data_IF_301859218504
#
_entry.id   IF_301859218504
#
_cell.length_a   1.000
_cell.length_b   1.000
_cell.length_c   1.000
_cell.angle_alpha   90.00
_cell.angle_beta   90.00
_cell.angle_gamma   90.00
#
_symmetry.space_group_name_H-M   'P 1'
#
loop_
_entity.id
_entity.type
_entity.pdbx_description
1 polymer ?
#
# COMPACT_ATOMS: atom_id res chain seq x y z
N UNK A 1 12.48 61.08 -20.22
CA UNK A 1 12.17 59.54 -20.47
C UNK A 1 11.87 59.32 -18.98
N UNK A 2 10.22 59.10 -18.70
CA UNK A 2 10.03 58.17 -17.78
C UNK A 2 9.86 56.65 -18.26
N UNK A 3 11.07 55.82 -17.64
CA UNK A 3 10.95 54.11 -17.25
C UNK A 3 9.43 53.75 -16.89
N UNK A 4 9.05 53.14 -17.04
CA UNK A 4 8.01 51.98 -16.51
C UNK A 4 8.19 51.13 -16.08
N UNK A 5 8.26 50.93 -14.77
CA UNK A 5 8.71 49.27 -14.72
C UNK A 5 7.34 48.75 -15.04
N UNK A 6 7.26 47.56 -15.72
CA UNK A 6 6.22 46.45 -15.52
C UNK A 6 6.58 45.56 -14.67
N UNK A 7 5.28 45.54 -13.68
CA UNK A 7 5.58 44.59 -12.27
C UNK A 7 5.53 42.68 -13.19
N UNK A 8 6.51 42.07 -13.28
CA UNK A 8 6.88 40.55 -13.89
C UNK A 8 5.93 39.80 -12.45
N UNK A 9 4.71 39.23 -13.36
CA UNK A 9 3.92 38.72 -13.11
C UNK A 9 4.69 37.43 -12.70
N UNK A 10 4.30 37.31 -11.05
CA UNK A 10 5.03 35.96 -11.20
C UNK A 10 4.44 34.59 -11.45
N UNK A 11 4.38 33.83 -12.23
CA UNK A 11 3.71 33.08 -12.52
C UNK A 11 3.60 31.96 -11.28
N UNK A 12 2.25 31.52 -10.91
CA UNK A 12 2.30 30.65 -9.84
C UNK A 12 2.32 29.84 -10.62
N UNK A 13 3.22 28.89 -10.21
CA UNK A 13 3.99 27.20 -10.29
C UNK A 13 2.60 26.82 -9.78
N UNK A 14 1.61 26.42 -10.83
CA UNK A 14 0.77 25.25 -10.04
C UNK A 14 1.58 24.14 -9.53
N UNK A 15 1.58 23.94 -8.33
CA UNK A 15 2.32 22.88 -7.58
C UNK A 15 1.04 21.32 -7.95
N UNK A 16 1.43 20.56 -9.22
CA UNK A 16 1.02 19.39 -9.62
C UNK A 16 0.73 18.55 -8.16
N UNK A 17 -0.83 17.90 -8.02
CA UNK A 17 -0.76 17.03 -6.76
C UNK A 17 0.44 16.15 -6.60
N UNK A 18 1.41 15.78 -5.45
CA UNK A 18 2.06 14.81 -5.29
C UNK A 18 2.08 13.62 -5.12
N UNK A 19 0.36 13.58 -4.35
CA UNK A 19 -0.06 12.00 -4.55
C UNK A 19 -0.84 12.36 -5.69
N UNK A 20 -0.37 10.88 -6.27
CA UNK A 20 -1.71 10.59 -7.63
C UNK A 20 -2.33 9.60 -7.41
N UNK A 21 -2.40 8.47 -6.29
CA UNK A 21 -2.79 7.26 -5.74
C UNK A 21 -3.57 7.64 -4.24
N UNK A 22 -4.51 7.61 -3.85
CA UNK A 22 -5.65 7.31 -2.83
C UNK A 22 -6.34 6.37 -2.74
N UNK A 23 -6.55 5.43 -1.46
CA UNK A 23 -7.86 4.86 -1.77
C UNK A 23 -7.41 3.87 -0.22
N UNK A 24 -8.09 2.37 -0.34
CA UNK A 24 -8.27 1.89 0.61
C UNK A 24 -7.61 0.13 -0.15
N UNK A 25 -7.30 -0.30 1.34
CA UNK A 25 -6.93 -1.71 0.55
C UNK A 25 -8.15 -2.86 1.03
N UNK A 26 -8.57 -3.57 -0.26
CA UNK A 26 -9.98 -4.13 -0.14
C UNK A 26 -8.97 -5.67 0.43
N UNK A 27 -9.77 -6.11 1.79
CA UNK A 27 -8.84 -7.31 2.27
C UNK A 27 -10.32 -8.87 1.80
N UNK A 28 -10.18 -9.62 1.43
CA UNK A 28 -10.87 -11.23 1.94
C UNK A 28 -10.31 -12.34 0.76
N UNK A 29 -9.58 -11.63 -0.18
CA UNK A 29 -9.09 -12.50 -1.00
C UNK A 29 -8.22 -13.28 -0.28
N UNK A 30 -7.50 -13.00 1.03
CA UNK A 30 -6.53 -13.37 1.50
C UNK A 30 -6.59 -14.38 2.89
N UNK A 31 -8.20 -14.43 3.42
CA UNK A 31 -8.92 -15.36 4.12
C UNK A 31 -8.75 -16.62 4.14
N UNK A 32 -8.88 -17.19 5.36
CA UNK A 32 -9.50 -18.17 5.42
C UNK A 32 -8.48 -19.57 4.91
N UNK A 33 -6.81 -19.22 5.72
CA UNK A 33 -5.82 -19.96 5.40
C UNK A 33 -5.79 -21.04 6.64
N UNK A 34 -5.58 -20.46 7.78
CA UNK A 34 -5.31 -21.40 8.68
C UNK A 34 -5.88 -21.01 10.00
N UNK A 35 -6.57 -21.94 10.89
CA UNK A 35 -6.77 -21.50 12.39
C UNK A 35 -6.80 -22.60 12.97
N UNK A 36 -5.86 -22.14 14.63
CA UNK A 36 -5.83 -23.50 15.54
C UNK A 36 -7.52 -23.53 15.86
N UNK A 37 -8.28 -23.38 15.82
CA UNK A 37 -9.39 -23.47 16.52
C UNK A 37 -10.85 -23.26 15.79
N UNK A 38 -10.42 -23.75 14.31
CA UNK A 38 -11.52 -24.19 14.03
C UNK A 38 -12.62 -23.12 12.89
N UNK A 39 -12.07 -22.06 12.31
CA UNK A 39 -12.78 -21.24 11.12
C UNK A 39 -11.73 -21.17 9.60
N UNK A 40 -10.56 -22.06 9.60
CA UNK A 40 -9.59 -21.74 8.96
C UNK A 40 -10.05 -23.34 8.16
N UNK A 41 -10.56 -23.48 6.64
CA UNK A 41 -10.74 -24.80 6.24
C UNK A 41 -9.70 -25.05 5.46
N UNK A 42 -8.54 -24.90 5.38
CA UNK A 42 -7.52 -24.95 4.60
C UNK A 42 -7.29 -24.57 3.02
N UNK A 43 -6.00 -24.39 2.21
CA UNK A 43 -6.14 -24.35 1.13
C UNK A 43 -7.02 -25.54 -0.01
N UNK A 44 -7.43 -24.93 -0.97
CA UNK A 44 -8.00 -23.58 -1.71
C UNK A 44 -9.20 -23.01 -0.86
N UNK A 45 -9.61 -23.11 0.31
CA UNK A 45 -10.93 -22.54 0.65
C UNK A 45 -11.99 -22.48 -0.26
N UNK A 46 -13.13 -22.03 0.11
CA UNK A 46 -14.61 -21.98 -0.58
C UNK A 46 -14.58 -20.12 -0.96
N UNK A 47 -14.40 -19.91 -1.97
CA UNK A 47 -15.44 -18.16 -3.00
C UNK A 47 -16.34 -18.08 -2.31
N UNK A 48 -16.85 -17.06 -1.86
CA UNK A 48 -18.19 -16.40 -1.17
C UNK A 48 -18.03 -16.51 0.28
N UNK A 49 -17.25 -17.68 1.10
CA UNK A 49 -17.30 -18.10 2.38
C UNK A 49 -16.47 -17.76 3.32
N UNK A 50 -15.06 -18.62 2.34
CA UNK A 50 -13.73 -18.46 2.81
C UNK A 50 -12.78 -17.12 2.79
N UNK A 51 -13.31 -17.17 1.60
CA UNK A 51 -12.31 -15.79 0.75
C UNK A 51 -13.65 -14.94 0.24
N UNK A 52 -13.57 -13.94 -0.20
CA UNK A 52 -13.81 -13.05 -1.74
C UNK A 52 -12.86 -11.73 -1.94
N UNK A 53 -13.04 -11.26 -2.95
CA UNK A 53 -12.73 -10.04 -3.48
C UNK A 53 -13.05 -8.39 -3.47
N UNK A 54 -14.54 -8.02 -3.67
CA UNK A 54 -14.72 -7.04 -3.56
C UNK A 54 -15.98 -7.46 -3.20
N UNK A 55 -16.47 -5.72 -3.23
CA UNK A 55 -17.97 -5.87 -3.26
C UNK A 55 -18.46 -4.58 -3.47
N UNK A 56 -19.05 -4.86 -4.61
CA UNK A 56 -19.09 -4.00 -5.74
C UNK A 56 -19.67 -2.28 -5.51
N UNK A 57 -20.86 -2.41 -4.93
CA UNK A 57 -21.40 -1.41 -3.67
C UNK A 57 -20.74 -0.72 -2.81
N UNK A 58 -20.16 -1.00 -2.84
CA UNK A 58 -19.06 -0.37 -1.41
C UNK A 58 -18.00 0.34 -2.42
N UNK A 59 -17.17 -0.61 -3.84
CA UNK A 59 -16.57 0.32 -4.77
C UNK A 59 -17.24 1.11 -5.19
N UNK A 60 -18.57 1.16 -5.45
CA UNK A 60 -19.50 2.51 -6.31
C UNK A 60 -19.18 3.65 -5.35
N UNK A 61 -19.76 3.51 -4.09
CA UNK A 61 -19.84 4.47 -2.81
C UNK A 61 -17.96 5.22 -2.90
N UNK A 62 -16.92 4.13 -2.59
CA UNK A 62 -15.91 5.02 -2.43
C UNK A 62 -15.39 5.32 -3.88
N UNK A 63 -15.98 4.95 -4.92
CA UNK A 63 -15.30 5.94 -6.19
C UNK A 63 -16.42 7.49 -6.14
N UNK A 64 -17.81 6.91 -5.85
CA UNK A 64 -18.68 8.25 -6.14
C UNK A 64 -18.62 9.09 -5.22
N UNK A 65 -18.01 8.72 -4.20
CA UNK A 65 -18.58 9.74 -3.14
C UNK A 65 -17.18 10.12 -2.51
N UNK A 66 -16.61 8.95 -2.08
CA UNK A 66 -15.00 9.46 -1.57
C UNK A 66 -13.96 9.73 -2.21
N UNK A 67 -14.33 9.50 -3.48
CA UNK A 67 -13.41 10.00 -4.65
C UNK A 67 -11.90 9.50 -4.49
N UNK A 68 -11.67 8.28 -4.60
CA UNK A 68 -10.36 7.49 -4.17
C UNK A 68 -10.84 6.81 -5.60
N UNK A 69 -9.18 6.60 -5.86
CA UNK A 69 -8.64 6.20 -7.68
C UNK A 69 -7.89 5.10 -7.15
N UNK A 70 -7.49 4.46 -5.63
CA UNK A 70 -6.34 3.42 -5.77
C UNK A 70 -7.39 2.18 -4.83
N UNK A 71 -7.19 0.94 -5.06
CA UNK A 71 -7.75 0.12 -4.14
C UNK A 71 -6.60 -1.19 -3.99
N UNK A 72 -6.03 -1.69 -3.33
CA UNK A 72 -5.24 -2.98 -2.96
C UNK A 72 -6.27 -3.51 -2.81
N UNK A 73 -6.03 -4.58 -4.14
CA UNK A 73 -6.64 -6.21 -3.62
C UNK A 73 -5.37 -6.90 -3.03
N UNK A 74 -6.16 -7.59 -1.74
CA UNK A 74 -5.32 -9.06 -1.19
C UNK A 74 -6.10 -10.06 -1.77
N UNK A 75 -4.65 -11.29 -2.23
CA UNK A 75 -4.97 -12.50 -2.62
C UNK A 75 -3.95 -13.19 -2.12
N UNK A 76 -3.77 -14.42 -2.39
CA UNK A 76 -3.46 -15.53 -1.95
C UNK A 76 -2.41 -16.51 -2.91
N UNK A 77 -1.35 -16.96 -2.96
CA UNK A 77 -0.78 -17.19 -4.44
C UNK A 77 -0.62 -18.99 -3.78
N UNK A 78 -0.55 -19.39 -2.53
CA UNK A 78 -0.08 -20.58 -2.21
C UNK A 78 0.38 -22.05 -2.52
N UNK A 79 1.70 -22.35 -2.62
CA UNK A 79 2.46 -22.97 -1.55
C UNK A 79 3.77 -22.14 -1.82
N UNK A 80 4.51 -22.38 -0.07
CA UNK A 80 5.73 -21.54 -0.55
C UNK A 80 6.05 -20.34 0.26
N UNK A 81 6.88 -19.92 1.07
CA UNK A 81 7.79 -18.44 0.93
C UNK A 81 8.28 -18.51 -0.03
N UNK A 82 8.01 -17.69 -1.29
CA UNK A 82 8.77 -17.36 -2.50
C UNK A 82 10.09 -16.96 -2.38
N UNK A 83 11.03 -17.98 -2.91
CA UNK A 83 12.27 -17.55 -2.67
C UNK A 83 12.96 -17.23 -1.65
N UNK A 84 12.75 -18.23 -0.26
CA UNK A 84 13.48 -18.63 0.38
C UNK A 84 14.14 -19.81 0.17
N UNK A 85 15.33 -19.07 0.13
CA UNK A 85 16.59 -20.08 -0.36
C UNK A 85 17.10 -21.24 0.45
N UNK A 86 16.81 -21.11 2.32
CA UNK A 86 17.08 -21.48 3.47
C UNK A 86 16.34 -23.56 3.32
N UNK A 87 14.92 -23.41 2.48
CA UNK A 87 13.91 -24.23 2.56
C UNK A 87 14.03 -24.67 1.19
N UNK A 88 14.77 -26.29 1.44
CA UNK A 88 14.55 -26.93 -0.17
C UNK A 88 13.19 -27.36 -0.69
N UNK A 89 12.18 -27.17 0.16
CA UNK A 89 10.73 -27.01 -0.20
C UNK A 89 10.17 -25.96 -0.86
N UNK A 90 10.92 -24.25 -0.58
CA UNK A 90 10.42 -23.32 -1.46
C UNK A 90 10.43 -23.33 -2.81
N UNK A 91 9.78 -22.02 -2.94
CA UNK A 91 9.44 -21.58 -4.37
C UNK A 91 10.76 -21.02 -4.56
N UNK A 92 11.45 -20.89 -5.82
CA UNK A 92 13.05 -20.50 -6.01
C UNK A 92 12.35 -18.70 -6.61
N UNK A 93 13.38 -18.10 -7.01
CA UNK A 93 13.25 -16.97 -7.39
C UNK A 93 13.11 -17.06 -8.48
N UNK A 94 13.56 -18.38 -9.27
CA UNK A 94 13.27 -18.49 -10.76
C UNK A 94 11.96 -18.63 -11.43
N UNK A 95 11.07 -19.45 -9.72
CA UNK A 95 9.64 -19.73 -9.97
C UNK A 95 8.77 -18.47 -9.42
N UNK A 96 8.85 -17.62 -9.16
CA UNK A 96 8.46 -15.76 -8.94
C UNK A 96 9.16 -15.33 -9.94
N UNK A 97 9.87 -15.15 -10.80
CA UNK A 97 9.65 -14.73 -12.06
C UNK A 97 8.95 -15.67 -13.14
N UNK A 98 8.44 -16.93 -13.16
CA UNK A 98 7.53 -17.44 -13.72
C UNK A 98 6.58 -17.14 -13.71
N UNK A 99 5.88 -16.79 -12.39
CA UNK A 99 4.40 -16.19 -11.61
C UNK A 99 4.03 -15.43 -12.24
N UNK A 100 5.26 -14.29 -11.92
CA UNK A 100 5.17 -12.75 -12.52
C UNK A 100 4.91 -12.34 -13.86
N UNK A 101 5.09 -13.38 -14.45
CA UNK A 101 5.39 -13.44 -16.11
C UNK A 101 3.94 -13.69 -16.21
N UNK A 102 3.41 -14.99 -15.89
CA UNK A 102 2.15 -15.46 -16.14
C UNK A 102 1.14 -14.44 -15.64
N UNK A 103 1.08 -13.81 -14.27
CA UNK A 103 0.09 -12.65 -14.42
C UNK A 103 0.26 -11.58 -14.97
N UNK A 104 1.11 -10.88 -15.33
CA UNK A 104 1.70 -9.83 -16.45
C UNK A 104 1.12 -10.18 -17.66
N UNK A 105 0.91 -11.57 -17.99
CA UNK A 105 0.75 -11.80 -19.77
C UNK A 105 -1.31 -11.59 -19.43
N UNK A 106 -1.61 -11.99 -18.37
CA UNK A 106 -2.95 -11.79 -17.69
C UNK A 106 -3.67 -10.07 -17.74
N UNK A 107 -3.07 -9.36 -17.90
CA UNK A 107 -3.28 -7.80 -17.21
C UNK A 107 -2.55 -6.93 -17.82
N UNK A 108 -1.62 -6.79 -18.78
CA UNK A 108 -0.12 -5.70 -19.74
C UNK A 108 -0.77 -5.27 -20.34
N UNK A 109 -2.50 -5.15 -21.01
CA UNK A 109 -3.24 -4.03 -21.57
C UNK A 109 -3.96 -3.62 -20.76
N UNK A 110 -4.19 -3.70 -18.90
CA UNK A 110 -4.92 -2.86 -18.76
C UNK A 110 -4.06 -1.87 -18.09
N UNK A 111 -4.19 -0.87 -18.36
CA UNK A 111 -3.38 0.63 -17.90
C UNK A 111 -3.62 0.78 -16.48
N UNK A 112 -5.19 0.35 -16.28
CA UNK A 112 -4.94 0.74 -14.60
C UNK A 112 -4.39 -0.63 -14.10
N UNK A 113 -3.98 -1.94 -14.14
CA UNK A 113 -3.47 -2.32 -13.18
C UNK A 113 -1.91 -1.41 -12.48
N UNK A 114 -2.08 -2.10 -11.19
CA UNK A 114 -0.18 -1.55 -10.42
C UNK A 114 -0.03 -2.92 -10.39
N UNK A 115 0.95 -3.87 -10.65
CA UNK A 115 1.39 -4.82 -9.77
C UNK A 115 2.46 -4.17 -8.83
N UNK A 116 1.73 -4.62 -7.75
CA UNK A 116 2.12 -4.94 -6.20
C UNK A 116 3.29 -6.10 -6.07
N UNK A 117 4.22 -6.59 -5.72
CA UNK A 117 4.86 -7.79 -6.02
C UNK A 117 5.13 -8.58 -5.05
N UNK A 118 5.21 -8.40 -3.56
CA UNK A 118 4.68 -8.94 -2.52
C UNK A 118 4.43 -8.29 -1.13
N UNK A 119 3.64 -9.34 -0.46
CA UNK A 119 2.89 -8.57 1.16
C UNK A 119 4.31 -8.73 2.09
N UNK A 120 4.64 -7.63 2.69
CA UNK A 120 6.22 -7.37 3.88
C UNK A 120 7.03 -8.80 3.86
N UNK A 121 7.68 -8.90 3.25
CA UNK A 121 9.23 -9.53 3.00
C UNK A 121 9.57 -9.21 4.35
N UNK A 122 9.84 -10.56 5.44
CA UNK A 122 10.51 -10.70 6.50
C UNK A 122 11.25 -11.78 6.66
N UNK A 123 12.14 -11.82 7.75
CA UNK A 123 12.48 -12.98 8.66
C UNK A 123 13.52 -13.72 7.23
N UNK A 124 13.78 -13.10 6.13
CA UNK A 124 14.89 -13.18 5.21
C UNK A 124 16.01 -12.32 4.89
N UNK A 125 17.09 -12.59 4.06
CA UNK A 125 18.02 -11.61 4.10
C UNK A 125 17.71 -10.91 2.88
N UNK A 126 18.51 -9.53 3.21
CA UNK A 126 17.70 -7.98 2.33
C UNK A 126 18.32 -8.27 0.66
N UNK A 127 19.27 -8.74 0.54
CA UNK A 127 19.59 -9.79 -0.15
C UNK A 127 18.66 -10.51 -1.78
N UNK A 128 17.90 -11.09 -0.61
CA UNK A 128 17.14 -11.75 -1.02
C UNK A 128 15.49 -11.33 -1.61
N UNK A 129 16.01 -10.18 -0.96
CA UNK A 129 13.97 -9.26 -1.22
C UNK A 129 14.84 -8.67 -2.80
N UNK A 130 15.80 -8.49 -2.54
CA UNK A 130 16.52 -7.46 -3.96
C UNK A 130 16.32 -8.08 -5.12
N UNK A 131 16.76 -9.66 -4.82
CA UNK A 131 16.70 -10.78 -6.32
C UNK A 131 15.35 -11.17 -6.55
N UNK A 132 14.37 -10.90 -5.42
CA UNK A 132 13.36 -11.75 -5.85
C UNK A 132 12.24 -10.38 -5.99
N UNK A 133 12.30 -9.11 -5.98
CA UNK A 133 11.99 -7.99 -6.67
C UNK A 133 12.37 -7.87 -8.34
N UNK A 134 14.02 -7.98 -8.17
CA UNK A 134 14.33 -8.05 -9.62
C UNK A 134 14.04 -8.83 -10.96
N UNK A 135 13.55 -10.47 -10.32
CA UNK A 135 13.40 -11.35 -11.05
C UNK A 135 11.53 -10.92 -11.29
N UNK A 136 10.70 -10.48 -9.76
CA UNK A 136 9.54 -10.23 -10.83
C UNK A 136 9.32 -8.84 -11.48
N UNK A 137 9.77 -8.21 -11.91
CA UNK A 137 10.25 -7.04 -12.21
C UNK A 137 10.84 -7.43 -13.52
N UNK A 138 11.99 -8.06 -14.09
CA UNK A 138 12.26 -8.55 -15.42
C UNK A 138 11.18 -9.74 -16.03
N UNK A 139 10.51 -10.36 -15.07
CA UNK A 139 8.89 -11.64 -15.76
C UNK A 139 7.97 -9.91 -15.99
N UNK A 140 7.71 -9.11 -15.43
CA UNK A 140 6.36 -8.66 -15.85
C UNK A 140 7.30 -7.68 -16.89
N UNK A 141 8.28 -7.25 -17.07
CA UNK A 141 8.60 -6.03 -18.25
C UNK A 141 8.64 -7.06 -19.69
N UNK A 142 9.28 -8.64 -19.08
CA UNK A 142 9.15 -9.32 -20.17
C UNK A 142 7.87 -9.47 -20.98
N UNK A 143 7.08 -9.44 -20.66
CA UNK A 143 5.60 -8.97 -21.51
C UNK A 143 5.06 -8.39 -21.79
N UNK A 144 6.13 -7.06 -21.78
CA UNK A 144 6.07 -5.67 -22.67
C UNK A 144 4.63 -5.00 -21.82
N UNK A 145 4.58 -5.30 -20.95
CA UNK A 145 3.63 -4.66 -19.33
C UNK A 145 4.54 -3.32 -19.60
N UNK A 146 3.70 -2.46 -19.05
CA UNK A 146 4.18 -1.11 -19.19
C UNK A 146 3.67 -0.19 -17.34
N UNK A 147 2.94 -1.02 -16.52
CA UNK A 147 2.26 -0.40 -15.52
C UNK A 147 3.19 -0.10 -14.56
N UNK A 148 2.97 0.50 -13.54
CA UNK A 148 3.72 0.73 -12.44
C UNK A 148 4.28 -0.43 -11.59
N UNK A 149 4.96 -0.69 -11.35
CA UNK A 149 5.69 -1.90 -9.97
C UNK A 149 5.64 -1.41 -8.54
N UNK A 150 5.13 -1.71 -7.53
CA UNK A 150 5.18 -1.64 -6.49
C UNK A 150 6.53 -2.62 -5.64
N UNK A 151 7.45 -2.37 -5.29
CA UNK A 151 8.53 -3.51 -5.13
C UNK A 151 9.07 -3.33 -3.53
N UNK A 152 8.43 -3.85 -2.51
CA UNK A 152 8.51 -3.73 -1.05
C UNK A 152 10.09 -4.25 -0.64
N UNK A 153 9.98 -3.46 0.95
CA UNK A 153 11.82 -3.95 1.38
C UNK A 153 11.41 -5.02 2.18
N UNK A 154 12.06 -5.04 2.97
CA UNK A 154 12.33 -6.17 4.28
C UNK A 154 11.78 -5.46 5.40
N UNK A 155 11.56 -5.72 6.43
CA UNK A 155 11.23 -6.23 7.91
C UNK A 155 10.01 -5.84 7.66
N UNK A 156 8.93 -6.57 6.80
CA UNK A 156 7.64 -6.18 7.00
C UNK A 156 7.31 -4.84 5.94
N UNK A 157 8.07 -4.41 5.13
CA UNK A 157 8.20 -3.50 4.53
C UNK A 157 8.17 -2.04 5.60
N UNK A 158 8.59 -2.17 6.38
CA UNK A 158 7.87 -0.96 7.60
C UNK A 158 8.89 0.64 7.04
N UNK A 159 8.49 1.55 7.08
CA UNK A 159 9.15 2.98 6.57
C UNK A 159 10.33 3.12 7.76
N UNK A 160 9.58 3.11 9.39
CA UNK A 160 10.59 2.84 9.98
C UNK A 160 12.15 2.28 10.69
N UNK A 161 11.68 1.32 9.54
CA UNK A 161 12.99 0.00 9.38
C UNK A 161 13.56 0.12 8.29
N UNK A 162 13.51 1.14 7.57
CA UNK A 162 14.24 0.75 6.18
C UNK A 162 15.28 0.85 5.81
N UNK A 163 15.93 2.04 6.98
CA UNK A 163 17.31 2.49 6.80
C UNK A 163 18.07 1.77 7.76
N UNK A 164 17.60 1.29 8.84
CA UNK A 164 18.67 0.73 10.00
C UNK A 164 18.28 -0.61 10.17
N UNK A 165 16.92 -1.50 9.52
CA UNK A 165 16.61 -2.53 9.27
C UNK A 165 16.10 -3.11 10.68
N UNK A 166 15.64 -4.31 10.67
CA UNK A 166 14.78 -5.10 12.22
C UNK A 166 15.55 -6.32 12.05
N UNK A 167 16.68 -6.08 12.99
CA UNK A 167 17.42 -7.02 12.98
C UNK A 167 18.17 -8.17 11.40
N UNK A 168 18.05 -7.37 10.36
CA UNK A 168 18.19 -7.66 9.10
C UNK A 168 19.11 -6.69 8.49
N UNK A 169 19.60 -6.64 7.15
CA UNK A 169 20.31 -5.56 6.66
C UNK A 169 18.93 -4.47 6.19
N UNK A 170 19.66 -3.22 6.75
CA UNK A 170 18.78 -2.34 5.72
C UNK A 170 18.44 -2.19 4.19
N UNK A 171 17.11 -1.87 4.10
CA UNK A 171 16.65 -1.61 2.35
C UNK A 171 17.02 -0.69 2.11
N UNK A 172 17.84 -0.04 2.71
CA UNK A 172 18.45 1.35 2.34
C UNK A 172 19.76 1.04 1.69
N UNK A 173 20.42 -0.25 1.69
CA UNK A 173 21.59 -0.70 0.92
C UNK A 173 21.64 -1.37 -0.10
N UNK A 174 20.49 -1.54 -0.53
CA UNK A 174 19.95 -2.69 -1.26
C UNK A 174 19.48 -2.18 -2.75
N UNK A 175 18.01 -1.88 -2.36
CA UNK A 175 16.74 -1.48 -3.12
C UNK A 175 17.05 -0.44 -4.27
N UNK A 176 18.20 0.83 -3.88
CA UNK A 176 18.92 1.04 -5.26
C UNK A 176 19.72 0.62 -6.79
N UNK A 177 19.47 -0.51 -6.33
CA UNK A 177 20.45 -1.73 -7.41
C UNK A 177 19.46 -2.49 -7.89
N UNK A 178 17.68 -2.11 -7.69
CA UNK A 178 17.15 -2.61 -8.64
C UNK A 178 17.00 -1.92 -9.71
N UNK A 179 16.63 -2.63 -10.93
CA UNK A 179 16.89 -1.95 -12.30
C UNK A 179 15.54 -1.81 -13.25
N UNK A 180 14.51 -1.10 -13.63
CA UNK A 180 13.41 -1.50 -14.67
C UNK A 180 14.04 -0.69 -15.54
N UNK A 181 13.95 -1.14 -16.82
CA UNK A 181 13.87 -1.02 -18.29
C UNK A 181 12.81 0.30 -18.43
N UNK A 182 11.68 0.27 -18.07
CA UNK A 182 11.15 1.93 -18.01
C UNK A 182 10.57 2.91 -17.16
N UNK A 183 12.19 2.58 -16.37
CA UNK A 183 12.33 3.58 -15.05
C UNK A 183 10.60 3.86 -13.82
N UNK A 184 9.67 3.04 -14.00
CA UNK A 184 8.29 3.13 -13.67
C UNK A 184 8.32 1.78 -12.33
N UNK A 185 8.91 2.10 -11.35
CA UNK A 185 9.18 1.39 -10.20
C UNK A 185 9.49 2.13 -9.20
N UNK A 186 8.05 1.81 -8.16
CA UNK A 186 8.16 2.68 -7.07
C UNK A 186 8.38 1.74 -5.59
N UNK A 187 9.16 2.16 -4.28
CA UNK A 187 8.62 1.19 -3.10
C UNK A 187 7.63 1.41 -2.64
N UNK A 188 7.34 0.20 -2.24
CA UNK A 188 6.22 -0.66 -1.68
C UNK A 188 6.72 -0.02 0.03
N UNK A 189 5.65 0.71 0.86
CA UNK A 189 6.11 0.84 2.46
C UNK A 189 5.12 0.58 2.86
N UNK A 190 4.90 0.03 4.31
CA UNK A 190 3.92 -0.10 5.25
C UNK A 190 3.78 0.55 6.55
N UNK A 191 3.59 1.19 7.55
CA UNK A 191 3.59 2.22 8.66
C UNK A 191 2.71 2.33 9.16
N UNK A 192 2.69 1.07 10.53
CA UNK A 192 1.65 1.36 11.53
C UNK A 192 1.90 2.63 12.26
N UNK A 193 1.07 2.89 13.27
CA UNK A 193 1.42 4.36 14.24
C UNK A 193 1.54 4.07 15.72
N UNK A 194 0.46 2.42 16.26
CA UNK A 194 1.44 2.52 17.03
C UNK A 194 2.46 1.73 17.64
N UNK A 195 3.13 1.45 19.17
CA UNK A 195 4.14 1.45 20.03
C UNK A 195 4.99 0.68 19.35
N UNK A 196 4.55 -0.56 19.00
CA UNK A 196 5.85 -1.69 17.92
C UNK A 196 5.33 -1.56 16.42
N UNK A 197 4.70 -0.08 15.90
CA UNK A 197 4.45 -0.46 14.38
C UNK A 197 3.84 -1.62 13.84
N UNK A 198 2.98 -2.60 14.90
CA UNK A 198 2.23 -4.03 14.26
C UNK A 198 1.09 -3.63 13.86
N UNK A 199 0.43 -2.20 13.85
CA UNK A 199 -1.05 -1.97 13.59
C UNK A 199 -1.78 -2.68 14.88
N UNK A 200 -1.58 -3.18 15.69
CA UNK A 200 -2.23 -4.26 17.08
C UNK A 200 -2.80 -3.24 18.15
N UNK A 201 -2.18 -2.26 18.27
CA UNK A 201 -2.14 -1.13 19.15
C UNK A 201 -3.60 -0.43 18.84
N UNK A 202 -4.00 0.08 19.78
CA UNK A 202 -5.21 1.05 19.53
C UNK A 202 -4.61 2.59 20.19
N UNK A 203 -3.87 2.68 19.94
CA UNK A 203 -3.31 4.10 20.59
C UNK A 203 -2.00 4.70 19.12
N UNK A 204 -2.30 6.23 18.68
CA UNK A 204 -0.99 6.08 17.87
C UNK A 204 0.04 7.08 18.49
N UNK A 205 1.06 6.43 18.75
CA UNK A 205 2.47 7.50 19.68
C UNK A 205 3.18 7.39 18.91
N UNK A 206 3.61 6.43 17.67
CA UNK A 206 4.57 6.76 17.14
C UNK A 206 4.43 8.56 16.11
N UNK A 207 5.38 9.31 16.25
CA UNK A 207 5.66 10.56 15.07
C UNK A 207 5.78 10.21 13.39
N UNK A 208 5.13 11.31 13.22
CA UNK A 208 5.34 10.50 11.37
C UNK A 208 6.65 10.83 10.96
N UNK A 209 7.79 11.41 11.58
CA UNK A 209 9.70 11.91 11.54
C UNK A 209 10.05 10.14 11.45
N UNK A 210 9.44 9.07 11.96
CA UNK A 210 9.64 7.94 11.31
C UNK A 210 10.28 7.50 10.21
N UNK A 211 9.49 7.87 9.26
CA UNK A 211 9.37 8.84 7.82
C UNK A 211 10.27 9.48 7.49
N UNK A 212 11.45 9.73 8.17
CA UNK A 212 12.18 10.95 7.46
C UNK A 212 13.83 10.02 6.75
N UNK A 213 14.09 8.58 7.54
CA UNK A 213 14.69 8.06 6.73
C UNK A 213 14.59 8.03 5.57
N UNK A 214 13.24 7.05 5.20
CA UNK A 214 13.00 6.64 3.98
C UNK A 214 12.95 7.55 2.93
N UNK A 215 12.34 8.67 3.80
CA UNK A 215 12.33 9.98 2.57
C UNK A 215 13.26 10.36 2.29
N UNK A 216 14.26 10.91 3.12
CA UNK A 216 15.67 11.54 2.40
C UNK A 216 16.32 10.32 1.74
N UNK A 217 16.33 9.02 1.92
CA UNK A 217 17.14 8.25 0.74
C UNK A 217 16.01 8.01 -0.68
N UNK A 218 14.72 8.05 -0.20
CA UNK A 218 14.03 8.40 -1.96
C UNK A 218 14.60 9.48 -2.29
N UNK A 219 14.77 10.49 -2.24
CA UNK A 219 15.45 11.56 -2.13
C UNK A 219 16.89 11.70 -2.73
N UNK A 220 18.07 10.71 -2.03
CA UNK A 220 18.95 10.90 -2.42
C UNK A 220 19.65 10.22 -3.87
N UNK A 221 18.38 9.26 -3.61
CA UNK A 221 18.34 8.07 -4.70
C UNK A 221 17.69 8.27 -6.23
N UNK A 222 16.74 9.69 -5.96
CA UNK A 222 15.85 10.00 -7.00
C UNK A 222 14.53 8.87 -7.37
N UNK A 223 14.05 7.92 -6.07
CA UNK A 223 13.16 7.46 -6.43
C UNK A 223 11.54 7.79 -5.89
N UNK A 224 10.85 6.84 -6.17
CA UNK A 224 9.36 7.36 -5.74
C UNK A 224 8.71 5.77 -4.45
N UNK A 225 8.02 6.59 -3.67
CA UNK A 225 7.38 5.17 -2.79
C UNK A 225 5.99 5.64 -2.49
N UNK A 226 4.92 4.51 -2.30
CA UNK A 226 3.58 4.84 -1.68
C UNK A 226 3.61 3.74 -0.83
N UNK A 227 2.62 4.45 0.55
CA UNK A 227 2.14 3.91 1.85
C UNK A 227 1.24 3.10 1.08
N UNK A 228 1.56 1.48 1.16
CA UNK A 228 0.44 0.63 1.05
C UNK A 228 -0.58 0.01 2.19
N UNK A 229 0.05 0.02 3.35
CA UNK A 229 -0.73 -0.33 4.71
C UNK A 229 -0.42 0.77 5.44
N UNK A 230 -1.66 1.64 6.05
CA UNK A 230 -1.30 2.72 7.35
C UNK A 230 -2.96 2.17 7.99
N UNK A 231 -2.64 2.33 9.39
CA UNK A 231 -4.33 2.68 9.98
C UNK A 231 -4.03 2.94 11.28
N UNK A 232 -5.06 3.25 11.85
CA UNK A 232 -4.73 4.38 13.35
C UNK A 232 -6.03 3.84 14.34
N UNK A 233 -6.37 4.10 15.54
CA UNK A 233 -7.41 3.34 16.14
C UNK A 233 -8.46 4.98 16.47
N UNK A 234 -9.77 3.91 16.53
CA UNK A 234 -10.81 5.59 17.15
C UNK A 234 -10.51 6.63 18.22
N UNK A 235 -10.04 7.19 18.25
CA UNK A 235 -9.89 8.15 19.35
C UNK A 235 -8.88 9.37 18.58
N UNK A 236 -8.94 10.77 19.24
CA UNK A 236 -8.65 12.36 18.88
C UNK A 236 -7.01 12.19 18.57
N UNK A 237 -6.36 11.07 19.45
CA UNK A 237 -4.76 10.99 19.30
C UNK A 237 -4.53 10.36 17.85
N UNK A 238 -4.76 9.61 17.39
CA UNK A 238 -4.81 8.90 16.34
C UNK A 238 -5.94 9.60 15.35
N UNK A 239 -6.54 10.21 15.25
CA UNK A 239 -7.55 10.88 14.29
C UNK A 239 -6.41 12.56 14.00
N UNK A 240 -5.54 13.25 15.36
CA UNK A 240 -4.60 14.14 14.47
C UNK A 240 -3.47 13.26 13.96
N UNK A 241 -3.02 11.88 14.42
CA UNK A 241 -1.91 11.45 13.92
C UNK A 241 -2.37 11.24 12.31
N UNK A 242 -2.88 10.30 12.24
CA UNK A 242 -3.38 9.91 10.44
C UNK A 242 -3.50 11.44 9.84
N UNK A 243 -4.19 12.46 10.50
CA UNK A 243 -3.65 13.85 9.89
C UNK A 243 -2.38 14.16 8.81
N UNK A 244 -1.73 14.30 10.60
CA UNK A 244 -0.14 14.44 10.34
C UNK A 244 0.19 14.03 9.21
N UNK A 245 0.38 12.19 9.04
CA UNK A 245 0.64 11.57 8.48
C UNK A 245 0.58 11.98 6.43
N UNK A 246 -0.91 11.69 6.71
CA UNK A 246 -1.48 12.35 5.25
C UNK A 246 -0.48 13.62 5.07
N UNK A 247 -0.37 14.41 5.61
CA UNK A 247 -0.37 15.76 5.11
C UNK A 247 1.45 15.78 4.73
N UNK A 248 2.34 14.80 5.61
CA UNK A 248 3.51 14.33 5.58
C UNK A 248 3.50 14.24 4.54
N UNK A 249 3.33 12.90 3.87
CA UNK A 249 2.88 11.96 2.35
C UNK A 249 3.00 13.33 1.30
N UNK A 250 1.86 14.17 1.51
CA UNK A 250 1.49 15.44 0.60
C UNK A 250 2.51 16.58 0.50
N UNK A 251 3.16 16.87 1.54
CA UNK A 251 4.45 17.61 1.32
C UNK A 251 5.61 17.48 0.69
N UNK A 252 5.82 16.05 0.34
CA UNK A 252 7.26 15.16 -0.21
C UNK A 252 7.20 14.75 -1.43
N UNK A 253 7.26 15.19 -2.44
CA UNK A 253 7.28 14.77 -3.88
C UNK A 253 7.61 13.40 -4.23
N UNK A 254 8.42 12.64 -2.85
CA UNK A 254 8.63 11.11 -3.08
C UNK A 254 7.77 9.97 -2.94
N UNK A 255 6.49 10.53 -2.43
CA UNK A 255 5.53 10.14 -1.72
C UNK A 255 4.20 10.36 -3.14
N UNK A 256 4.06 9.04 -3.56
CA UNK A 256 3.14 8.89 -4.79
C UNK A 256 1.48 8.64 -4.59
N UNK A 257 1.61 8.22 -3.56
CA UNK A 257 0.45 7.08 -2.76
C UNK A 257 0.10 6.56 -2.06
N UNK A 258 -1.20 6.63 -1.29
CA UNK A 258 -1.54 5.88 0.17
C UNK A 258 -2.53 5.03 -0.20
N UNK A 259 -2.59 3.90 0.53
CA UNK A 259 -3.64 3.22 0.87
C UNK A 259 -4.22 2.78 2.33
N UNK A 260 -5.38 3.08 3.00
CA UNK A 260 -5.39 2.54 4.20
C UNK A 260 -6.10 1.41 4.31
N UNK A 261 -5.73 0.51 5.77
CA UNK A 261 -5.99 -0.56 6.17
C UNK A 261 -7.02 -0.73 7.10
N UNK A 262 -8.46 -1.17 6.53
CA UNK A 262 -8.60 -2.00 5.28
C UNK A 262 -10.24 -2.00 5.40
N UNK A 263 -10.72 -1.97 4.18
CA UNK A 263 -12.16 -2.46 3.62
C UNK A 263 -12.25 -3.61 3.22
N UNK A 264 -13.42 -4.44 2.86
CA UNK A 264 -13.28 -5.50 2.55
C UNK A 264 -14.80 -6.76 2.90
N UNK A 265 -15.72 -7.37 2.31
CA UNK A 265 -16.53 -8.19 2.06
C UNK A 265 -16.48 -8.73 3.62
N UNK A 266 -15.40 -9.21 3.65
CA UNK A 266 -15.94 -10.43 4.74
C UNK A 266 -15.05 -10.49 6.71
N UNK A 267 -15.24 -8.53 6.74
CA UNK A 267 -14.69 -8.22 8.02
C UNK A 267 -15.66 -8.38 9.06
N UNK A 268 -17.30 -8.60 8.83
CA UNK A 268 -18.20 -8.30 9.88
C UNK A 268 -18.12 -7.25 10.18
N UNK A 269 -18.38 -7.95 11.52
CA UNK A 269 -17.55 -7.24 12.68
C UNK A 269 -16.32 -6.75 13.44
N UNK A 270 -15.02 -7.56 12.51
CA UNK A 270 -14.01 -7.46 12.89
C UNK A 270 -13.20 -6.75 12.33
N UNK A 271 -12.37 -6.37 13.29
CA UNK A 271 -11.91 -4.77 12.64
C UNK A 271 -10.48 -5.39 12.36
N UNK A 272 -9.62 -4.93 11.03
CA UNK A 272 -8.76 -5.29 10.66
C UNK A 272 -7.61 -4.58 10.93
N UNK A 273 -7.16 -3.66 11.78
CA UNK A 273 -6.43 -3.62 12.44
C UNK A 273 -6.48 -2.25 14.00
N UNK A 274 -5.92 -1.61 14.46
CA UNK A 274 -5.44 -0.76 15.04
C UNK A 274 -6.83 -0.71 16.43
N UNK A 275 -7.38 -1.58 16.66
CA UNK A 275 -8.67 -1.23 17.69
C UNK A 275 -8.29 -2.07 19.11
N UNK A 276 -7.14 -2.91 19.08
CA UNK A 276 -7.08 -3.51 20.41
C UNK A 276 -7.85 -4.64 20.38
N UNK A 277 -8.27 -5.10 19.68
CA UNK A 277 -9.52 -6.27 19.51
C UNK A 277 -11.08 -5.68 19.91
N UNK A 278 -11.04 -4.35 19.90
CA UNK A 278 -12.60 -4.44 19.79
C UNK A 278 -12.82 -4.20 18.63
N UNK A 279 -14.03 -4.39 17.87
CA UNK A 279 -14.93 -5.00 17.23
C UNK A 279 -15.95 -4.06 16.33
N UNK A 280 -15.03 -2.82 15.73
CA UNK A 280 -15.40 -2.01 14.59
C UNK A 280 -16.12 -2.04 13.13
N UNK A 281 -15.79 -3.21 12.78
CA UNK A 281 -15.88 -4.04 11.46
C UNK A 281 -14.56 -3.07 11.08
N UNK A 282 -14.66 -2.96 9.47
CA UNK A 282 -13.75 -2.11 8.54
C UNK A 282 -14.63 -0.90 8.07
N UNK A 283 -13.67 -0.33 6.74
CA UNK A 283 -13.67 0.81 6.17
C UNK A 283 -14.70 0.64 4.92
N UNK A 284 -15.27 -0.11 4.88
CA UNK A 284 -16.01 -0.87 3.78
C UNK A 284 -17.72 0.22 4.34
N UNK A 285 -18.31 0.49 3.33
CA UNK A 285 -19.67 1.57 3.05
C UNK A 285 -20.50 0.55 3.65
N UNK A 286 -21.52 1.22 5.07
CA UNK A 286 -22.36 -0.18 5.85
C UNK A 286 -21.73 -1.06 6.57
N UNK A 287 -20.35 -0.98 7.16
CA UNK A 287 -20.07 -1.91 7.69
C UNK A 287 -20.39 -1.70 9.36
N UNK A 288 -20.45 -2.20 10.43
CA UNK A 288 -21.21 -1.66 11.55
C UNK A 288 -20.32 -2.77 12.80
N UNK A 289 -20.12 -2.20 13.79
CA UNK A 289 -19.38 -2.48 15.01
C UNK A 289 -20.49 -3.55 15.20
N UNK A 290 -19.77 -4.35 16.62
CA UNK A 290 -20.56 -6.08 16.76
C UNK A 290 -21.96 -5.23 17.43
N UNK A 291 -22.26 -4.07 18.28
CA UNK A 291 -23.31 -3.81 19.24
C UNK A 291 -24.42 -3.28 18.09
N UNK A 292 -24.12 -3.66 16.97
CA UNK A 292 -25.23 -2.79 15.65
C UNK A 292 -24.54 -0.98 15.41
N UNK A 293 -24.11 -0.57 16.23
CA UNK A 293 -23.50 1.02 16.13
C UNK A 293 -22.31 1.34 14.95
N UNK A 294 -22.17 2.58 14.63
CA UNK A 294 -21.21 2.87 13.64
C UNK A 294 -19.98 2.25 13.41
N UNK A 295 -19.38 2.10 12.51
CA UNK A 295 -18.16 0.87 12.26
C UNK A 295 -17.22 1.85 11.81
N UNK A 296 -15.82 1.64 11.43
CA UNK A 296 -14.92 2.23 11.11
C UNK A 296 -14.76 3.46 9.97
N UNK A 297 -16.09 2.69 9.15
CA UNK A 297 -15.93 4.02 7.92
C UNK A 297 -16.74 5.08 8.30
N UNK A 298 -17.75 4.89 9.50
CA UNK A 298 -18.64 5.99 10.34
C UNK A 298 -17.66 6.67 11.21
N UNK A 299 -16.85 5.91 11.81
CA UNK A 299 -16.36 6.57 12.87
C UNK A 299 -14.42 7.18 12.71
N UNK A 300 -14.21 6.66 11.35
CA UNK A 300 -12.79 7.24 11.12
C UNK A 300 -12.54 7.75 9.81
N UNK A 301 -13.04 6.70 9.00
CA UNK A 301 -12.38 7.10 7.25
C UNK A 301 -13.66 8.22 6.88
N UNK A 302 -14.52 8.40 6.96
CA UNK A 302 -15.49 9.53 7.00
C UNK A 302 -15.12 10.79 7.68
N UNK A 303 -14.59 10.65 8.91
CA UNK A 303 -14.56 11.68 9.70
C UNK A 303 -12.89 12.25 9.73
N UNK A 304 -12.00 11.35 9.03
CA UNK A 304 -10.65 11.56 9.11
C UNK A 304 -9.84 11.56 7.58
N UNK A 305 -9.99 10.73 7.39
CA UNK A 305 -9.13 10.08 5.75
C UNK A 305 -9.81 10.60 4.96
N UNK A 306 -11.38 10.70 4.79
CA UNK A 306 -12.02 11.18 3.33
C UNK A 306 -11.59 12.25 3.04
N UNK A 307 -11.77 13.32 3.89
CA UNK A 307 -11.41 15.24 3.91
C UNK A 307 -10.21 15.37 3.38
N UNK A 308 -8.81 14.26 3.20
CA UNK A 308 -7.53 14.23 3.42
C UNK A 308 -7.62 13.47 1.81
N UNK A 309 -8.51 12.93 0.99
CA UNK A 309 -8.26 12.82 -0.21
C UNK A 309 -8.16 13.62 -1.04
N UNK A 310 -6.95 13.45 -1.88
CA UNK A 310 -6.44 14.54 -2.57
C UNK A 310 -7.45 14.34 -4.04
N UNK A 311 -7.72 16.24 -4.27
CA UNK A 311 -9.41 16.06 -5.14
C UNK A 311 -9.02 15.70 -6.06
N UNK A 312 -7.22 16.09 -7.13
CA UNK A 312 -7.04 15.88 -8.61
C UNK A 312 -6.64 14.59 -8.43
N UNK A 313 -7.13 13.37 -8.50
CA UNK A 313 -6.79 12.15 -9.05
C UNK A 313 -6.97 11.55 -10.02
N UNK A 314 -5.88 11.45 -10.91
CA UNK A 314 -6.06 10.92 -12.64
C UNK A 314 -6.83 9.84 -12.46
N UNK A 315 -7.43 9.17 -13.35
CA UNK A 315 -8.26 8.03 -13.54
C UNK A 315 -8.24 7.19 -14.94
N UNK A 316 -7.34 7.80 -15.64
CA UNK A 316 -7.33 7.67 -17.10
C UNK A 316 -5.72 7.56 -17.32
N UNK A 317 -5.46 6.79 -18.48
CA UNK A 317 -3.99 6.50 -18.71
C UNK A 317 -3.27 4.93 -18.05
N UNK A 318 -1.85 5.20 -17.93
CA UNK A 318 -1.07 4.26 -17.34
C UNK A 318 -0.42 4.09 -16.29
N UNK A 319 -0.46 3.38 -15.57
CA UNK A 319 -0.26 3.48 -13.85
C UNK A 319 1.14 3.89 -13.94
N UNK A 320 1.46 5.11 -13.33
CA UNK A 320 3.16 5.61 -13.29
C UNK A 320 3.72 6.05 -11.98
N UNK A 321 4.68 6.20 -11.76
CA UNK A 321 5.34 6.88 -10.61
C UNK A 321 5.13 8.70 -10.63
N UNK A 322 5.05 8.68 -11.92
CA UNK A 322 4.68 10.21 -12.21
C UNK A 322 3.04 10.68 -12.52
N UNK A 323 2.31 9.69 -11.81
CA UNK A 323 0.98 10.09 -11.79
C UNK A 323 0.39 9.49 -13.05
N UNK A 324 -1.09 9.39 -13.58
CA UNK A 324 -1.73 9.08 -14.82
C UNK A 324 -2.11 10.15 -15.72
N UNK A 325 -1.97 9.94 -16.66
CA UNK A 325 -2.45 11.31 -17.71
C UNK A 325 -3.91 11.40 -18.20
N UNK A 326 -4.60 12.48 -17.49
CA UNK A 326 -5.72 12.55 -18.12
C UNK A 326 -5.50 13.17 -19.62
#
# INVERSE_FOLDING_TARGET
MKFSLIPLAALATSTLAKVFYAGVAESGGEFGVWTDNGVGRGLPGRFGSDYAFINKTAIDVMIKDDKINLFRIAFLLERSIIGDDNDPNAATTQDFKIFFTELAKRFRHNTRVIFGIMNEPHDMSTSLVLKNNQAAIDGIRSTGAKQMILAPANAWSGGHAFTTGNGNEPSSDYLHLMRDPLNNTAIEIHEYLDDNYSGSGANCTQPVTRLDGVTNWLKQHGMKAMITEFGGGVNPGCAQALKDYINYLEEKEVWIGWTAWAAGPLWGYWSPCCQSGQALGSFEPGSRARDGGPGLYDLLWVPVLRPLVPKNLGTHGISSINGTTD
#
